data_IF_198843405078
#
_entry.id   IF_198843405078
#
_cell.length_a   1.000
_cell.length_b   1.000
_cell.length_c   1.000
_cell.angle_alpha   90.00
_cell.angle_beta   90.00
_cell.angle_gamma   90.00
#
_symmetry.space_group_name_H-M   'P 1'
#
loop_
_entity.id
_entity.type
_entity.pdbx_description
1 polymer ?
#
# COMPACT_ATOMS: atom_id res chain seq x y z
N UNK A 1 12.38 3.52 11.65
CA UNK A 1 10.86 2.77 12.12
C UNK A 1 10.51 1.93 11.48
N UNK A 2 9.63 0.71 12.62
CA UNK A 2 8.69 -0.11 11.74
C UNK A 2 7.65 0.14 12.02
N UNK A 3 6.39 -0.31 11.17
CA UNK A 3 5.31 -0.23 10.96
C UNK A 3 4.32 -1.56 10.52
N UNK A 4 3.46 -1.53 11.32
CA UNK A 4 2.31 -2.22 10.33
C UNK A 4 1.43 -1.72 9.77
N UNK A 5 0.71 -2.65 8.49
CA UNK A 5 -0.73 -2.40 8.08
C UNK A 5 -1.73 -3.40 7.65
N UNK A 6 -3.00 -3.64 7.89
CA UNK A 6 -3.65 -4.72 7.68
C UNK A 6 -4.78 -4.22 6.94
N UNK A 7 -5.57 -4.87 6.31
CA UNK A 7 -6.77 -5.16 5.90
C UNK A 7 -7.59 -6.36 6.39
N UNK A 8 -8.93 -6.80 5.71
CA UNK A 8 -9.79 -7.63 5.71
C UNK A 8 -9.47 -8.32 4.63
N UNK A 9 -8.94 -8.61 3.75
CA UNK A 9 -9.01 -9.06 2.17
C UNK A 9 -7.20 -8.90 1.92
N UNK A 10 -6.56 -9.93 1.41
CA UNK A 10 -4.88 -9.39 1.22
C UNK A 10 -4.71 -8.49 0.26
N UNK A 11 -5.96 -8.54 -1.24
CA UNK A 11 -5.53 -8.16 -2.31
C UNK A 11 -5.94 -6.25 -2.07
N UNK A 12 -6.22 -6.19 -0.49
CA UNK A 12 -6.79 -4.62 -0.30
C UNK A 12 -5.34 -3.97 0.47
N UNK A 13 -4.46 -4.61 0.84
CA UNK A 13 -3.05 -4.53 1.86
C UNK A 13 -2.17 -4.43 0.70
N UNK A 14 -2.04 -5.45 -0.45
CA UNK A 14 -1.56 -5.12 -1.35
C UNK A 14 -1.53 -4.30 -1.91
N UNK A 15 -2.67 -3.43 -2.54
CA UNK A 15 -3.24 -2.07 -3.40
C UNK A 15 -3.03 -1.04 -2.24
N UNK A 16 -3.20 -1.02 -1.40
CA UNK A 16 -3.27 0.10 0.02
C UNK A 16 -1.26 0.26 -0.14
N UNK A 17 -0.84 -0.62 0.35
CA UNK A 17 0.94 -0.77 -0.12
C UNK A 17 1.69 0.00 -1.29
N UNK A 18 1.14 -0.74 -2.52
CA UNK A 18 1.68 0.16 -3.84
C UNK A 18 1.24 1.40 -3.98
N UNK A 19 -0.17 1.83 -3.44
CA UNK A 19 -0.62 3.07 -3.73
C UNK A 19 0.26 4.06 -2.25
N UNK A 20 0.47 3.60 -1.64
CA UNK A 20 0.99 4.41 -0.38
C UNK A 20 2.52 4.40 -0.78
N UNK A 21 3.06 3.48 -1.04
CA UNK A 21 4.99 3.97 -1.42
C UNK A 21 4.65 4.64 -2.55
N UNK A 22 4.08 4.91 -3.52
CA UNK A 22 4.36 5.56 -5.01
C UNK A 22 3.90 6.78 -4.07
N UNK A 23 3.13 7.22 -3.30
CA UNK A 23 2.66 8.45 -3.43
C UNK A 23 3.87 8.99 -2.30
N UNK A 24 4.53 8.37 -1.30
CA UNK A 24 5.56 8.76 -0.48
C UNK A 24 6.44 8.78 -1.11
N UNK A 25 7.08 7.96 -1.86
CA UNK A 25 8.26 8.93 -2.80
C UNK A 25 8.12 10.00 -3.79
N UNK A 26 7.02 10.16 -4.52
CA UNK A 26 6.51 11.07 -5.30
C UNK A 26 6.68 12.54 -4.18
N UNK A 27 6.09 12.48 -3.42
CA UNK A 27 6.14 13.85 -1.98
C UNK A 27 7.80 13.85 -1.53
N UNK A 28 8.64 12.99 -1.70
CA UNK A 28 10.01 13.05 -0.90
C UNK A 28 10.44 13.67 -2.86
N UNK A 29 9.94 13.41 -3.48
CA UNK A 29 10.35 13.84 -4.77
C UNK A 29 9.99 15.44 -5.05
N UNK A 30 8.81 15.59 -5.01
CA UNK A 30 8.39 16.63 -5.15
C UNK A 30 8.87 17.94 -3.98
N UNK A 31 9.33 17.50 -2.99
CA UNK A 31 9.67 18.25 -1.84
C UNK A 31 11.09 18.57 -2.18
N UNK A 32 11.77 17.46 -3.00
CA UNK A 32 13.31 18.11 -3.25
C UNK A 32 14.06 17.28 -1.44
N UNK A 33 13.13 16.39 -1.01
CA UNK A 33 14.02 15.80 0.12
C UNK A 33 15.25 14.84 0.10
N UNK A 34 16.21 14.99 0.28
CA UNK A 34 17.51 14.14 -0.26
C UNK A 34 18.27 13.82 1.44
N UNK A 35 18.28 11.99 1.32
CA UNK A 35 19.18 11.71 2.25
C UNK A 35 19.38 10.32 1.66
N UNK A 36 20.71 10.25 1.73
CA UNK A 36 21.92 8.96 1.16
C UNK A 36 21.28 7.77 1.79
N UNK A 37 21.30 8.02 3.03
CA UNK A 37 21.04 6.68 3.94
C UNK A 37 19.36 6.72 3.87
N UNK A 38 18.46 7.05 3.16
CA UNK A 38 16.96 6.64 3.26
C UNK A 38 17.17 5.60 2.65
N UNK A 39 16.21 4.53 2.88
CA UNK A 39 15.62 3.05 2.70
C UNK A 39 14.14 2.78 3.66
N UNK A 40 13.25 2.75 2.46
CA UNK A 40 12.29 2.44 3.00
C UNK A 40 12.13 0.91 1.86
N UNK A 41 11.65 -0.26 3.58
CA UNK A 41 11.35 -1.69 2.56
C UNK A 41 10.00 -2.09 3.12
N UNK A 42 9.46 -2.66 2.35
CA UNK A 42 7.95 -3.02 2.38
C UNK A 42 7.99 -4.19 2.08
N UNK A 43 7.60 -5.18 2.96
CA UNK A 43 7.24 -6.83 3.10
C UNK A 43 5.67 -6.61 3.13
N UNK A 44 5.13 -7.88 1.87
CA UNK A 44 3.93 -8.21 2.38
C UNK A 44 3.80 -9.52 2.29
N UNK A 45 2.69 -9.96 3.16
CA UNK A 45 2.22 -11.40 3.62
C UNK A 45 0.73 -11.52 3.79
N UNK A 46 0.07 -11.91 2.35
CA UNK A 46 -0.92 -11.95 3.20
C UNK A 46 -2.11 -10.94 3.41
N UNK A 47 -3.00 -10.69 4.66
CA UNK A 47 -3.26 -9.36 4.87
C UNK A 47 -2.63 -8.62 5.63
N UNK A 48 -1.65 -8.65 5.65
CA UNK A 48 -0.34 -7.63 6.73
C UNK A 48 0.08 -7.23 5.46
N UNK A 49 1.09 -6.25 5.97
CA UNK A 49 2.10 -5.52 4.95
C UNK A 49 2.90 -4.81 6.53
N UNK A 50 4.44 -5.19 6.47
CA UNK A 50 5.84 -4.53 7.34
C UNK A 50 6.53 -3.27 6.80
N UNK A 51 6.53 -2.08 7.34
CA UNK A 51 7.34 -1.07 7.19
C UNK A 51 8.22 -0.60 7.62
N UNK A 52 9.36 -0.73 6.90
CA UNK A 52 10.62 -0.44 7.72
C UNK A 52 11.12 0.82 7.11
N UNK A 53 11.11 2.25 7.55
CA UNK A 53 11.90 3.12 6.84
C UNK A 53 13.27 3.53 8.05
N UNK A 54 14.07 2.91 7.61
CA UNK A 54 15.20 3.61 7.61
C UNK A 54 15.61 5.30 7.21
N UNK A 55 16.11 5.63 8.43
CA UNK A 55 16.60 6.90 8.00
C UNK A 55 16.57 8.49 9.32
N UNK A 56 17.65 9.05 9.29
CA UNK A 56 18.06 10.23 10.37
C UNK A 56 17.12 11.22 9.97
N UNK A 57 16.66 11.53 8.90
CA UNK A 57 16.20 12.73 8.35
C UNK A 57 15.36 13.02 8.98
N UNK A 58 14.84 14.38 9.33
CA UNK A 58 13.55 14.00 10.41
C UNK A 58 12.51 14.77 9.51
N UNK A 59 12.72 15.95 8.53
CA UNK A 59 11.94 15.59 7.17
C UNK A 59 11.07 14.72 6.49
N UNK A 60 11.81 13.76 6.41
CA UNK A 60 11.17 12.31 5.56
C UNK A 60 10.49 11.88 6.67
N UNK A 61 10.81 11.63 7.93
CA UNK A 61 10.28 11.13 9.02
C UNK A 61 8.52 11.55 9.12
N UNK A 62 8.62 13.04 9.20
CA UNK A 62 7.69 14.20 9.69
C UNK A 62 6.69 13.49 8.04
N UNK A 63 7.47 13.35 7.22
CA UNK A 63 6.42 13.24 5.58
C UNK A 63 5.78 12.05 6.22
N UNK A 64 6.47 11.11 6.47
CA UNK A 64 6.10 10.01 6.95
C UNK A 64 4.91 9.83 7.82
N UNK A 65 4.73 10.59 8.45
CA UNK A 65 3.88 10.43 9.41
C UNK A 65 2.33 11.26 9.20
N UNK A 66 2.31 12.27 8.39
CA UNK A 66 1.81 12.81 7.84
C UNK A 66 1.18 12.61 6.67
N UNK A 67 1.82 12.02 5.86
CA UNK A 67 1.01 11.24 5.12
C UNK A 67 0.14 9.95 5.90
N UNK A 68 0.52 9.38 6.75
CA UNK A 68 -0.56 8.13 7.50
C UNK A 68 -1.58 8.76 8.04
N UNK A 69 -1.49 9.76 9.02
CA UNK A 69 -2.41 10.62 9.26
C UNK A 69 -3.41 11.43 8.38
N UNK A 70 -3.35 11.26 7.02
CA UNK A 70 -4.26 12.25 6.27
C UNK A 70 -4.05 11.33 5.42
N UNK A 71 -4.08 10.15 5.14
CA UNK A 71 -4.20 9.66 3.58
C UNK A 71 -5.06 9.01 3.15
N UNK A 72 -5.52 9.52 1.56
CA UNK A 72 -6.52 9.27 1.11
C UNK A 72 -6.16 9.27 -1.07
N UNK A 73 -6.93 8.25 -1.42
CA UNK A 73 -5.83 8.12 -2.56
C UNK A 73 -6.83 8.79 -3.58
N UNK A 74 -6.38 9.15 -4.54
CA UNK A 74 -6.91 9.26 -5.76
C UNK A 74 -7.75 7.73 -6.43
N UNK A 75 -8.01 8.05 -7.81
CA UNK A 75 -8.75 6.61 -8.45
C UNK A 75 -7.77 6.56 -9.29
N UNK A 76 -6.68 7.70 -9.93
CA UNK A 76 -5.43 7.31 -10.31
C UNK A 76 -4.69 6.44 -9.66
N UNK A 77 -4.56 7.05 -8.87
CA UNK A 77 -3.00 5.99 -7.81
C UNK A 77 -3.49 4.53 -7.42
N UNK A 78 -4.96 4.24 -7.30
CA UNK A 78 -5.82 2.73 -6.90
C UNK A 78 -5.38 2.69 -8.08
N UNK A 79 -5.60 2.94 -9.51
CA UNK A 79 -5.73 2.13 -10.99
C UNK A 79 -4.21 1.92 -11.02
N UNK A 80 -3.05 2.43 -10.82
CA UNK A 80 -1.95 2.66 -11.08
C UNK A 80 -1.09 1.36 -10.19
N UNK A 81 -1.76 1.00 -8.95
CA UNK A 81 -1.34 0.68 -7.64
C UNK A 81 -1.45 -0.89 -8.55
N UNK A 82 -3.12 -1.11 -8.69
CA UNK A 82 -3.32 -2.33 -9.58
C UNK A 82 -2.57 -2.79 -10.34
N UNK A 83 -2.67 -2.09 -11.74
CA UNK A 83 -1.47 -2.20 -12.49
C UNK A 83 -0.40 -2.84 -12.42
N UNK A 84 0.56 -1.90 -11.61
CA UNK A 84 1.89 -2.27 -11.01
C UNK A 84 1.58 -3.87 -10.51
N UNK A 85 0.91 -4.31 -9.74
CA UNK A 85 0.81 -5.83 -8.72
C UNK A 85 0.36 -6.62 -10.06
N UNK A 86 -0.37 -6.22 -10.96
CA UNK A 86 -0.96 -7.26 -11.63
C UNK A 86 0.19 -7.37 -12.90
N UNK A 87 0.42 -6.31 -13.40
CA UNK A 87 1.93 -6.82 -14.65
C UNK A 87 3.10 -7.43 -13.72
N UNK A 88 3.35 -7.16 -12.33
CA UNK A 88 4.02 -7.61 -11.85
C UNK A 88 4.38 -9.47 -11.60
N UNK A 89 3.47 -9.63 -11.38
CA UNK A 89 3.03 -10.96 -10.78
C UNK A 89 1.74 -11.41 -11.96
N UNK A 90 1.82 -11.04 -13.30
CA UNK A 90 1.31 -11.28 -14.67
C UNK A 90 0.22 -11.63 -14.36
N UNK A 91 -1.05 -11.15 -13.50
CA UNK A 91 -2.46 -11.31 -13.41
C UNK A 91 -3.35 -9.63 -13.94
N UNK A 92 -4.94 -10.73 -13.94
CA UNK A 92 -5.70 -9.36 -14.35
C UNK A 92 -6.34 -8.90 -13.45
N UNK A 93 -6.81 -7.70 -13.19
CA UNK A 93 -7.77 -6.73 -12.76
C UNK A 93 -9.06 -7.19 -12.93
N UNK A 94 -10.23 -8.02 -11.83
CA UNK A 94 -11.87 -7.72 -11.91
C UNK A 94 -11.84 -6.95 -10.99
N UNK A 95 -12.28 -5.62 -11.10
CA UNK A 95 -13.00 -4.50 -10.14
C UNK A 95 -14.53 -4.91 -10.40
N UNK A 96 -15.22 -5.77 -9.15
CA UNK A 96 -16.45 -5.53 -8.83
C UNK A 96 -16.93 -3.82 -8.31
N UNK A 97 -16.19 -3.04 -7.45
CA UNK A 97 -16.93 -2.26 -6.95
C UNK A 97 -15.66 -1.78 -6.20
N UNK A 98 -15.57 -0.07 -7.27
CA UNK A 98 -14.27 0.79 -7.07
C UNK A 98 -14.84 1.76 -5.15
N UNK A 99 -16.19 1.59 -5.63
CA UNK A 99 -15.92 2.61 -3.99
C UNK A 99 -15.87 1.99 -2.73
N UNK A 100 -16.47 0.66 -2.50
CA UNK A 100 -16.50 0.04 -2.05
C UNK A 100 -14.71 -0.32 -1.70
N UNK A 101 -13.69 -0.56 -3.09
CA UNK A 101 -12.34 -0.58 -2.71
C UNK A 101 -11.95 0.71 -1.77
N UNK A 102 -12.10 1.90 -2.27
CA UNK A 102 -12.03 3.09 -2.05
C UNK A 102 -12.21 2.75 -0.39
N UNK A 103 -13.01 2.74 0.30
CA UNK A 103 -13.67 2.79 1.57
C UNK A 103 -13.03 2.01 2.61
N UNK A 104 -12.24 0.65 1.53
CA UNK A 104 -11.98 -0.67 2.59
C UNK A 104 -10.08 -0.01 2.19
N UNK A 105 -9.83 0.52 1.48
CA UNK A 105 -8.28 1.30 1.39
C UNK A 105 -7.96 2.64 2.35
N UNK A 106 -9.20 3.19 2.30
CA UNK A 106 -9.37 4.25 3.50
C UNK A 106 -8.96 3.93 4.98
N UNK A 107 -10.16 2.55 5.14
CA UNK A 107 -9.58 2.08 6.94
C UNK A 107 -8.65 1.65 6.70
N UNK A 108 -7.60 1.01 5.97
CA UNK A 108 -6.27 0.43 6.83
C UNK A 108 -5.90 1.64 6.97
N UNK A 109 -4.87 1.46 8.50
CA UNK A 109 -4.21 2.23 9.02
C UNK A 109 -3.12 1.60 9.41
N UNK A 110 -1.91 2.62 10.19
CA UNK A 110 -0.58 2.23 10.34
C UNK A 110 -0.74 1.97 11.76
N UNK A 111 -0.26 0.70 12.69
CA UNK A 111 0.09 0.24 13.69
C UNK A 111 1.49 0.08 14.32
N UNK A 112 2.33 -0.42 14.91
CA UNK A 112 2.88 -0.59 15.66
C UNK A 112 3.16 -1.80 16.11
N UNK A 113 1.93 -2.75 16.47
CA UNK A 113 2.07 -3.66 17.09
C UNK A 113 1.89 -4.60 15.55
N UNK A 114 2.93 -6.21 15.71
CA UNK A 114 2.69 -6.73 14.60
C UNK A 114 1.37 -7.59 14.63
N UNK A 115 0.14 -7.28 13.83
CA UNK A 115 -1.07 -8.09 13.66
C UNK A 115 -1.08 -9.53 13.16
N UNK A 116 -1.65 -10.19 13.34
CA UNK A 116 -1.71 -11.81 12.85
C UNK A 116 -2.33 -12.10 11.40
N UNK A 117 -1.64 -12.90 10.56
CA UNK A 117 -2.00 -12.79 9.25
C UNK A 117 -3.31 -13.72 9.49
N UNK A 118 -4.66 -13.47 9.15
CA UNK A 118 -5.75 -13.95 8.31
C UNK A 118 -6.37 -14.36 7.28
N UNK A 119 -5.81 -14.25 6.26
CA UNK A 119 -6.01 -14.33 4.44
C UNK A 119 -4.66 -13.78 3.85
N UNK A 120 -5.05 -14.18 2.86
CA UNK A 120 -4.24 -14.92 1.73
C UNK A 120 -5.06 -14.49 0.54
N UNK A 121 -6.12 -14.52 0.14
CA UNK A 121 -6.71 -14.68 -0.74
C UNK A 121 -6.31 -13.45 -1.90
N UNK A 122 -6.67 -14.01 -3.34
CA UNK A 122 -6.77 -12.79 -4.24
C UNK A 122 -8.03 -12.23 -4.74
N UNK A 123 -8.97 -12.81 -4.01
CA UNK A 123 -10.41 -12.46 -4.23
C UNK A 123 -10.87 -11.59 -3.50
N UNK A 124 -11.71 -10.79 -2.93
CA UNK A 124 -12.47 -10.03 -2.20
C UNK A 124 -14.02 -9.23 -2.97
N UNK A 125 -14.80 -8.95 -1.68
CA UNK A 125 -15.88 -8.05 -2.70
C UNK A 125 -15.86 -7.26 -3.62
N UNK A 126 -14.89 -6.28 -3.45
CA UNK A 126 -14.35 -5.13 -4.57
C UNK A 126 -13.34 -5.46 -5.54
N UNK A 127 -12.76 -6.58 -5.75
CA UNK A 127 -11.57 -6.82 -6.65
C UNK A 127 -11.94 -8.22 -6.40
N UNK A 128 -10.79 -8.63 -7.61
CA UNK A 128 -10.10 -10.44 -8.04
C UNK A 128 -8.69 -9.97 -8.70
N UNK A 129 -7.94 -10.45 -7.80
CA UNK A 129 -6.78 -10.62 -8.68
C UNK A 129 -6.70 -11.80 -9.70
N UNK A 130 -6.86 -12.38 -11.14
CA UNK A 130 -7.08 -13.49 -11.60
C UNK A 130 -6.20 -13.43 -12.54
N UNK A 131 -5.52 -15.13 -12.97
CA UNK A 131 -4.46 -15.70 -13.76
C UNK A 131 -5.34 -15.18 -15.07
N UNK A 132 -4.57 -14.74 -16.00
CA UNK A 132 -5.39 -14.74 -17.35
C UNK A 132 -5.19 -16.46 -17.71
N UNK A 133 -6.64 -16.25 -18.13
CA UNK A 133 -6.65 -17.76 -19.00
C UNK A 133 -6.22 -17.87 -20.21
N UNK A 134 -5.52 -18.87 -20.41
CA UNK A 134 -4.77 -19.30 -21.75
C UNK A 134 -5.75 -19.84 -22.78
#
# INVERSE_FOLDING_TARGET
>A
MIFYTKSENANYTHIHAYAFYDLFLSEIKRQNLTDPDFQINVDIDGNVATWTLDTTNSKIQNLFQNLIAHQNFTDHQISDAIAKICHKNNLKPHLKNLNLLKSELNRIEFQTEKPEISDDSLTSDAIDFIKPRV
#
